data_IF_872797097651
#
_entry.id   IF_872797097651
#
_cell.length_a   1.000
_cell.length_b   1.000
_cell.length_c   1.000
_cell.angle_alpha   90.00
_cell.angle_beta   90.00
_cell.angle_gamma   90.00
#
_symmetry.space_group_name_H-M   'P 1'
#
loop_
_entity.id
_entity.type
_entity.pdbx_description
1 polymer ?
#
# COMPACT_ATOMS: atom_id res chain seq x y z
N UNK A 1 -22.61 0.56 -2.84
CA UNK A 1 -21.60 -0.77 -2.11
C UNK A 1 -20.11 0.32 -1.85
N UNK A 2 -19.61 -0.29 -0.70
CA UNK A 2 -18.15 0.01 -0.46
C UNK A 2 -17.52 -0.93 -0.26
N UNK A 3 -16.23 -1.34 -0.43
CA UNK A 3 -15.01 -1.97 -0.98
C UNK A 3 -15.07 -3.69 -0.14
N UNK A 4 -15.18 -4.81 -0.84
CA UNK A 4 -14.82 -6.08 -0.06
C UNK A 4 -13.55 -6.05 -1.71
N UNK A 5 -12.39 -5.68 -1.62
CA UNK A 5 -11.50 -6.23 -2.64
C UNK A 5 -10.66 -6.48 -2.42
N UNK A 6 -9.99 -7.85 -1.74
CA UNK A 6 -8.69 -8.79 -1.92
C UNK A 6 -9.01 -9.23 -3.59
N UNK A 7 -7.73 -9.87 -4.40
CA UNK A 7 -7.64 -10.85 -5.89
C UNK A 7 -8.35 -12.45 -4.35
N UNK A 8 -9.71 -12.22 -4.09
CA UNK A 8 -9.82 -13.87 -3.14
C UNK A 8 -9.71 -14.91 -4.60
N UNK A 9 -10.02 -14.46 -5.39
CA UNK A 9 -9.49 -15.58 -6.67
C UNK A 9 -7.74 -15.55 -6.55
N UNK A 10 -7.17 -14.54 -6.37
CA UNK A 10 -5.67 -14.96 -6.74
C UNK A 10 -4.47 -15.50 -5.23
N UNK A 11 -6.16 -15.59 -4.05
CA UNK A 11 -5.63 -16.33 -2.85
C UNK A 11 -5.47 -17.40 -2.88
N UNK A 12 -6.79 -17.97 -3.37
CA UNK A 12 -6.87 -19.46 -3.99
C UNK A 12 -5.78 -19.89 -4.67
N UNK A 13 -5.09 -19.25 -5.46
CA UNK A 13 -3.20 -19.64 -5.58
C UNK A 13 -2.56 -20.21 -5.01
N UNK A 14 -2.39 -20.04 -3.82
CA UNK A 14 -1.59 -20.83 -2.53
C UNK A 14 -1.93 -22.15 -2.65
N UNK A 15 -0.95 -22.55 -2.85
CA UNK A 15 -1.83 -24.15 -2.64
C UNK A 15 -1.79 -24.66 -1.47
N UNK A 16 -2.66 -25.74 -0.89
CA UNK A 16 -2.94 -25.44 0.92
C UNK A 16 -1.52 -26.47 0.75
N UNK A 17 -0.91 -25.67 2.01
CA UNK A 17 0.58 -26.28 2.59
C UNK A 17 0.75 -27.75 2.58
N UNK A 18 1.44 -28.21 1.40
CA UNK A 18 1.79 -29.20 2.10
C UNK A 18 2.90 -29.55 3.15
N UNK A 19 2.36 -30.24 4.06
CA UNK A 19 3.64 -30.38 5.16
C UNK A 19 4.63 -30.60 5.09
N UNK A 20 5.84 -29.97 4.58
CA UNK A 20 7.33 -30.52 4.19
C UNK A 20 8.16 -30.92 5.83
N UNK A 21 7.62 -32.03 5.90
CA UNK A 21 7.55 -32.99 6.86
C UNK A 21 8.89 -33.86 5.53
N UNK A 22 9.74 -33.23 5.24
CA UNK A 22 11.16 -34.01 5.30
C UNK A 22 12.26 -32.72 4.44
N UNK A 23 13.17 -32.75 5.24
CA UNK A 23 14.98 -32.96 5.25
C UNK A 23 15.16 -32.24 6.28
N UNK A 24 15.61 -33.11 7.55
CA UNK A 24 16.81 -33.10 8.34
C UNK A 24 17.64 -33.22 7.69
N UNK A 25 18.51 -32.57 8.39
CA UNK A 25 20.10 -32.92 8.10
C UNK A 25 20.76 -31.92 7.16
N UNK A 26 21.19 -30.87 7.46
CA UNK A 26 22.90 -30.46 6.94
C UNK A 26 23.53 -29.31 7.99
N UNK A 27 23.52 -29.78 9.01
CA UNK A 27 24.77 -29.02 10.26
C UNK A 27 25.82 -28.39 9.17
N UNK A 28 25.72 -26.80 9.78
CA UNK A 28 27.35 -26.17 9.62
C UNK A 28 27.16 -24.38 10.14
N UNK A 29 27.94 -24.34 10.82
CA UNK A 29 27.77 -23.20 11.95
C UNK A 29 27.97 -22.29 12.46
N UNK A 30 27.21 -21.19 13.25
CA UNK A 30 27.22 -20.36 12.88
C UNK A 30 28.87 -19.24 13.67
N UNK A 31 28.85 -18.60 13.12
CA UNK A 31 29.76 -17.65 13.94
C UNK A 31 29.98 -16.37 13.73
N UNK A 32 29.03 -15.29 14.75
CA UNK A 32 28.96 -14.07 14.65
C UNK A 32 30.14 -13.52 14.44
N UNK A 33 29.67 -12.63 13.27
CA UNK A 33 30.92 -11.31 13.13
C UNK A 33 30.21 -9.95 12.51
N UNK A 34 30.34 -8.87 13.43
CA UNK A 34 29.44 -7.63 13.92
C UNK A 34 30.83 -6.93 12.54
N UNK A 35 29.87 -7.05 10.81
CA UNK A 35 31.09 -5.75 10.54
C UNK A 35 29.83 -4.74 9.66
N UNK A 36 30.44 -3.28 9.94
CA UNK A 36 29.73 -2.06 8.86
C UNK A 36 29.95 -2.52 7.31
N UNK A 37 29.01 -2.48 6.57
CA UNK A 37 28.85 -2.45 5.24
C UNK A 37 29.10 -0.80 4.47
N UNK A 38 30.34 -1.01 4.28
CA UNK A 38 30.48 0.09 2.98
C UNK A 38 30.06 -0.77 1.52
N UNK A 39 29.09 -0.21 0.68
CA UNK A 39 28.71 -0.45 -0.55
C UNK A 39 29.61 0.17 -1.60
N UNK A 40 30.35 0.02 -2.03
CA UNK A 40 30.27 0.35 -3.23
C UNK A 40 29.35 0.62 -4.80
N UNK A 41 29.24 1.84 -5.05
CA UNK A 41 28.14 1.12 -6.18
C UNK A 41 29.16 1.46 -7.58
N UNK A 42 28.56 0.32 -8.58
CA UNK A 42 28.62 -0.08 -9.95
C UNK A 42 27.87 0.98 -10.82
N UNK A 43 28.84 1.83 -11.80
CA UNK A 43 27.77 2.53 -12.46
C UNK A 43 27.59 2.60 -13.86
N UNK A 44 26.72 1.94 -14.35
CA UNK A 44 25.93 2.03 -15.88
C UNK A 44 25.75 3.21 -16.35
N UNK A 45 26.23 4.17 -17.20
CA UNK A 45 26.01 5.42 -17.91
C UNK A 45 24.96 4.77 -19.33
N UNK A 46 23.73 5.28 -19.49
CA UNK A 46 23.45 5.21 -20.78
C UNK A 46 22.47 6.90 -20.71
N UNK A 47 22.77 7.82 -20.95
CA UNK A 47 23.07 7.79 -23.01
C UNK A 47 21.70 8.27 -23.29
N UNK A 48 21.34 9.94 -23.49
CA UNK A 48 21.30 10.63 -24.91
C UNK A 48 20.03 10.32 -25.32
N UNK A 49 19.15 10.81 -25.04
CA UNK A 49 17.74 11.13 -25.88
C UNK A 49 18.26 12.58 -26.37
N UNK A 50 19.36 13.08 -27.01
CA UNK A 50 19.67 14.14 -28.24
C UNK A 50 18.95 14.33 -29.35
N UNK A 51 17.35 14.10 -29.00
CA UNK A 51 16.74 14.59 -31.18
C UNK A 51 15.54 14.95 -29.99
N UNK A 52 15.18 16.42 -29.71
CA UNK A 52 13.89 16.65 -30.30
C UNK A 52 13.99 18.56 -29.32
N UNK A 53 15.06 19.26 -30.48
CA UNK A 53 14.61 20.63 -30.44
C UNK A 53 15.74 21.20 -31.06
N UNK A 54 15.26 21.21 -32.74
CA UNK A 54 16.34 22.01 -33.34
C UNK A 54 15.15 23.23 -33.46
N UNK A 55 16.12 24.06 -32.87
CA UNK A 55 15.16 25.79 -33.69
C UNK A 55 15.65 26.89 -32.46
N UNK A 56 16.83 27.59 -32.87
CA UNK A 56 16.54 29.05 -32.41
C UNK A 56 17.73 29.42 -31.41
N UNK A 57 18.91 30.02 -32.03
CA UNK A 57 19.77 30.64 -31.67
C UNK A 57 20.70 31.60 -30.42
N UNK A 58 22.11 31.05 -31.22
CA UNK A 58 23.28 31.48 -30.40
C UNK A 58 23.29 32.36 -29.10
N UNK A 59 23.98 32.10 -28.52
CA UNK A 59 25.64 32.68 -28.17
C UNK A 59 26.56 32.45 -27.19
N UNK A 60 27.75 31.98 -27.31
CA UNK A 60 28.90 31.20 -26.09
C UNK A 60 29.42 32.17 -25.46
N UNK A 61 28.54 31.85 -23.95
CA UNK A 61 29.82 32.33 -22.89
C UNK A 61 30.14 30.84 -21.65
N UNK A 62 30.91 30.53 -21.52
CA UNK A 62 30.91 29.40 -20.57
C UNK A 62 29.86 29.16 -19.20
N UNK A 63 29.44 28.02 -19.56
CA UNK A 63 28.67 26.91 -18.19
C UNK A 63 30.04 26.63 -17.32
N UNK A 64 29.98 27.36 -16.28
CA UNK A 64 30.77 26.68 -14.74
C UNK A 64 29.78 25.62 -14.59
N UNK A 65 29.99 24.04 -14.65
CA UNK A 65 28.82 23.41 -14.42
C UNK A 65 29.41 23.23 -12.52
N UNK A 66 28.52 23.87 -12.33
CA UNK A 66 28.46 23.42 -10.56
C UNK A 66 28.23 22.18 -10.38
N UNK A 67 28.85 21.52 -9.53
CA UNK A 67 28.56 19.49 -9.14
C UNK A 67 27.07 19.78 -8.25
N UNK A 68 26.43 18.80 -9.12
CA UNK A 68 25.36 18.77 -8.32
C UNK A 68 24.90 18.47 -6.79
N UNK A 69 24.07 19.80 -6.54
CA UNK A 69 24.26 19.77 -5.16
C UNK A 69 23.41 18.82 -4.87
N UNK A 70 24.45 18.33 -3.19
CA UNK A 70 23.24 18.01 -2.10
C UNK A 70 22.35 16.69 -2.72
N UNK A 71 22.66 15.46 -2.51
CA UNK A 71 21.44 14.44 -2.17
C UNK A 71 20.37 14.91 -1.03
N UNK A 72 19.27 15.34 -2.03
CA UNK A 72 18.12 15.40 -1.24
C UNK A 72 17.81 14.32 -0.74
N UNK A 73 18.00 13.98 0.92
CA UNK A 73 17.86 12.79 1.61
C UNK A 73 15.89 13.29 1.04
N UNK A 74 15.08 12.37 0.25
CA UNK A 74 14.09 12.46 0.54
C UNK A 74 13.72 11.77 1.80
N UNK A 75 12.78 13.25 2.79
CA UNK A 75 12.61 12.62 3.28
C UNK A 75 11.46 11.70 3.34
N UNK A 76 11.08 10.77 4.10
CA UNK A 76 10.11 9.63 4.08
C UNK A 76 8.95 10.37 4.61
N UNK A 77 7.92 10.58 3.48
CA UNK A 77 6.66 11.69 4.69
C UNK A 77 5.96 10.93 5.28
N UNK A 78 6.07 11.84 6.59
CA UNK A 78 5.44 11.00 7.88
C UNK A 78 3.94 11.00 8.12
N UNK A 79 3.68 10.27 8.92
CA UNK A 79 2.23 9.70 9.01
C UNK A 79 1.54 10.79 9.41
N UNK A 80 0.55 10.91 8.51
CA UNK A 80 -0.69 11.52 8.50
C UNK A 80 -2.07 10.69 9.38
N UNK A 81 -2.45 11.71 10.36
CA UNK A 81 -3.85 11.00 11.06
C UNK A 81 -4.70 12.19 11.05
N UNK A 82 -5.64 11.97 10.41
CA UNK A 82 -6.52 12.79 10.95
C UNK A 82 -8.10 12.15 11.08
N UNK A 83 -9.58 13.12 11.61
CA UNK A 83 -10.88 12.31 11.81
C UNK A 83 -11.56 12.72 10.15
N UNK A 84 -11.87 11.68 9.70
CA UNK A 84 -12.43 11.65 8.31
C UNK A 84 -14.18 11.76 8.93
N UNK A 85 -14.51 11.19 9.59
CA UNK A 85 -15.88 11.36 10.28
C UNK A 85 -16.24 11.27 11.57
N UNK A 86 -17.15 12.52 12.05
CA UNK A 86 -17.47 11.67 13.57
C UNK A 86 -19.15 12.10 13.63
N UNK A 87 -19.57 11.66 14.33
CA UNK A 87 -20.97 11.20 14.86
C UNK A 87 -21.17 11.03 15.89
N UNK A 88 -22.42 11.83 16.34
CA UNK A 88 -22.68 12.00 18.14
C UNK A 88 -24.21 10.49 17.82
N UNK A 89 -23.49 9.46 18.62
CA UNK A 89 -24.42 7.92 19.19
C UNK A 89 -25.75 8.96 20.28
N UNK A 90 -26.57 7.28 20.01
CA UNK A 90 -27.72 8.18 20.61
C UNK A 90 -28.07 8.50 22.41
N UNK A 91 -26.92 7.74 23.43
CA UNK A 91 -26.67 7.33 24.45
C UNK A 91 -25.46 8.49 24.72
N UNK A 92 -25.15 9.64 23.71
CA UNK A 92 -23.97 10.96 23.59
C UNK A 92 -22.77 10.85 24.14
N UNK A 93 -22.29 9.46 23.42
CA UNK A 93 -21.21 9.03 23.11
C UNK A 93 -20.49 9.67 21.58
N UNK A 94 -19.06 10.35 21.16
CA UNK A 94 -18.62 10.29 20.31
C UNK A 94 -18.30 9.37 19.48
N UNK A 95 -18.59 8.94 18.07
CA UNK A 95 -17.69 7.95 16.94
C UNK A 95 -16.69 9.08 16.45
N UNK A 96 -15.49 8.62 16.90
CA UNK A 96 -14.84 9.32 15.48
C UNK A 96 -14.20 8.27 14.29
N UNK A 97 -14.40 8.47 13.29
CA UNK A 97 -13.19 7.46 11.84
C UNK A 97 -12.48 8.18 11.92
N UNK A 98 -11.08 7.49 12.24
CA UNK A 98 -9.57 8.51 12.10
C UNK A 98 -9.09 7.81 10.72
N UNK A 99 -8.73 8.48 9.74
CA UNK A 99 -7.82 7.72 8.95
C UNK A 99 -6.21 8.39 9.18
N UNK A 100 -5.34 7.12 9.08
CA UNK A 100 -4.42 6.84 9.37
C UNK A 100 -3.35 6.44 7.84
N UNK A 101 -2.28 6.91 7.60
CA UNK A 101 -0.79 6.99 6.90
C UNK A 101 -0.19 6.71 7.33
N UNK A 102 0.90 5.43 7.23
CA UNK A 102 2.13 4.92 7.74
C UNK A 102 2.07 4.63 9.22
N UNK A 103 0.94 4.08 9.91
CA UNK A 103 0.60 3.78 10.97
C UNK A 103 1.17 2.25 11.34
N UNK A 104 1.65 1.52 12.48
CA UNK A 104 1.88 0.30 12.44
C UNK A 104 0.52 -0.45 12.69
N UNK A 105 -0.24 -1.06 12.07
CA UNK A 105 -0.91 -2.37 11.91
C UNK A 105 -0.77 -3.50 13.03
N UNK A 106 -2.29 -3.77 14.07
CA UNK A 106 -1.53 -5.25 14.51
C UNK A 106 -2.10 -6.18 13.41
N UNK A 107 -1.34 -6.97 13.14
CA UNK A 107 -1.37 -8.50 12.29
C UNK A 107 -3.02 -9.13 12.84
N UNK A 108 -3.21 -9.03 14.11
CA UNK A 108 -4.29 -9.55 14.46
C UNK A 108 -5.50 -8.79 14.27
N UNK A 109 -5.34 -7.30 14.37
CA UNK A 109 -6.67 -7.05 14.22
C UNK A 109 -6.87 -6.99 12.06
N UNK A 110 -6.17 -6.48 11.55
CA UNK A 110 -6.34 -7.04 10.24
C UNK A 110 -6.64 -8.49 9.77
N UNK A 111 -6.69 -9.61 10.43
CA UNK A 111 -6.84 -10.56 10.30
C UNK A 111 -8.08 -10.98 10.93
N UNK A 112 -8.38 -10.27 11.67
CA UNK A 112 -10.18 -10.57 12.63
C UNK A 112 -10.88 -9.67 11.37
N UNK A 113 -10.60 -8.26 11.20
CA UNK A 113 -11.25 -7.55 9.51
C UNK A 113 -11.09 -8.28 8.81
N UNK A 114 -10.00 -8.99 8.24
CA UNK A 114 -10.11 -10.22 7.27
C UNK A 114 -11.20 -11.36 7.32
N UNK A 115 -11.21 -11.69 8.59
CA UNK A 115 -12.71 -12.37 9.08
C UNK A 115 -13.96 -12.03 8.35
N UNK A 116 -14.32 -10.92 8.82
CA UNK A 116 -15.36 -10.12 9.23
C UNK A 116 -16.04 -10.32 7.62
N UNK A 117 -14.91 -9.95 6.45
CA UNK A 117 -15.07 -9.46 5.33
C UNK A 117 -14.95 -11.05 4.28
N UNK A 118 -14.73 -11.78 5.00
CA UNK A 118 -14.44 -13.57 4.34
C UNK A 118 -13.89 -13.61 3.93
N UNK A 119 -12.90 -13.43 3.72
CA UNK A 119 -11.34 -13.95 3.24
C UNK A 119 -10.56 -14.85 4.16
N UNK A 120 -10.00 -15.91 3.44
CA UNK A 120 -8.87 -17.06 3.89
C UNK A 120 -8.32 -16.09 5.12
N UNK A 121 -7.57 -16.87 5.94
CA UNK A 121 -7.23 -16.58 6.76
C UNK A 121 -5.08 -16.69 5.97
N UNK A 122 -4.36 -15.64 6.53
CA UNK A 122 -3.12 -15.92 5.66
C UNK A 122 -2.42 -16.70 6.85
N UNK A 123 -1.16 -17.13 7.10
CA UNK A 123 0.17 -17.20 7.85
C UNK A 123 0.21 -15.72 8.19
N UNK A 124 0.40 -15.50 9.45
CA UNK A 124 0.65 -14.55 10.01
C UNK A 124 1.59 -13.91 9.70
N UNK A 125 2.92 -14.68 10.16
CA UNK A 125 4.70 -13.99 9.50
C UNK A 125 4.17 -13.43 7.89
N UNK A 126 3.66 -14.14 6.73
CA UNK A 126 3.73 -13.52 5.93
C UNK A 126 2.95 -12.44 5.72
N UNK A 127 1.86 -12.43 6.27
CA UNK A 127 1.14 -11.13 6.40
C UNK A 127 1.86 -10.06 6.80
N UNK A 128 2.63 -10.17 7.85
CA UNK A 128 3.48 -9.18 8.81
C UNK A 128 4.32 -8.18 7.83
N UNK A 129 5.08 -9.54 7.18
CA UNK A 129 6.24 -9.29 6.06
C UNK A 129 5.51 -8.41 4.72
N UNK A 130 4.29 -8.72 4.12
CA UNK A 130 3.95 -8.17 2.96
C UNK A 130 3.57 -6.34 3.37
N UNK A 131 2.37 -6.40 4.94
CA UNK A 131 2.87 -4.98 5.12
C UNK A 131 4.14 -4.73 5.54
N UNK A 132 5.32 -4.97 5.99
CA UNK A 132 6.36 -4.09 6.40
C UNK A 132 7.05 -3.70 4.86
N UNK A 133 6.83 -4.63 3.78
CA UNK A 133 7.00 -4.68 2.40
C UNK A 133 6.06 -3.55 1.55
N UNK A 134 5.62 -3.04 2.00
CA UNK A 134 4.26 -2.59 1.33
C UNK A 134 4.68 -1.06 1.22
N UNK A 135 4.50 -0.49 -0.05
CA UNK A 135 4.71 1.22 -0.17
C UNK A 135 4.55 2.11 0.51
N UNK A 136 2.95 1.84 0.96
CA UNK A 136 2.01 2.44 1.56
C UNK A 136 0.94 1.42 1.72
N UNK A 137 0.52 1.86 3.25
CA UNK A 137 -0.33 1.33 3.88
C UNK A 137 -1.76 2.76 4.10
N UNK A 138 -2.78 2.42 4.16
CA UNK A 138 -3.39 3.59 5.08
C UNK A 138 -4.51 2.65 5.74
N UNK A 139 -5.57 3.46 6.28
CA UNK A 139 -6.19 2.48 7.61
C UNK A 139 -7.12 3.72 7.88
N UNK A 140 -8.59 3.04 8.45
CA UNK A 140 -9.47 3.67 9.10
C UNK A 140 -9.71 2.86 10.51
N UNK A 141 -9.28 3.83 11.30
CA UNK A 141 -9.90 3.33 13.09
C UNK A 141 -11.31 4.39 13.28
N UNK A 142 -11.94 2.81 13.98
CA UNK A 142 -13.04 4.16 15.02
C UNK A 142 -12.71 4.25 16.11
N UNK A 143 -12.95 4.88 16.79
CA UNK A 143 -12.82 5.27 18.25
C UNK A 143 -14.29 6.33 19.25
N UNK A 144 -14.32 5.19 20.06
CA UNK A 144 -15.72 5.81 20.33
C UNK A 144 -15.14 6.51 21.81
N UNK A 145 -15.43 8.21 21.73
CA UNK A 145 -15.09 9.28 23.16
C UNK A 145 -16.32 9.03 24.16
N UNK A 146 -15.96 8.52 25.20
CA UNK A 146 -17.08 8.44 26.46
C UNK A 146 -16.62 9.67 26.75
N UNK A 147 -17.46 10.93 27.43
CA UNK A 147 -17.10 11.73 28.10
C UNK A 147 -16.76 11.42 29.92
N UNK A 148 -16.92 10.38 30.43
CA UNK A 148 -16.65 9.90 31.33
C UNK A 148 -15.37 9.51 31.92
N UNK A 149 -14.62 8.99 31.17
CA UNK A 149 -13.63 8.04 31.18
C UNK A 149 -12.12 8.14 30.57
N UNK A 150 -11.60 9.15 31.02
CA UNK A 150 -10.44 9.63 30.46
C UNK A 150 -9.08 8.51 30.32
N UNK A 151 -8.97 7.46 29.54
CA UNK A 151 -7.81 6.63 29.49
C UNK A 151 -7.74 4.95 28.33
N UNK A 152 -8.88 5.15 27.65
CA UNK A 152 -8.99 3.63 27.35
C UNK A 152 -10.13 3.99 25.93
N UNK A 153 -9.75 4.83 25.13
CA UNK A 153 -9.98 5.23 23.56
C UNK A 153 -9.87 4.02 23.11
N UNK A 154 -10.36 3.20 22.94
CA UNK A 154 -10.45 1.68 21.89
C UNK A 154 -10.46 1.94 20.54
N UNK A 155 -9.45 2.05 19.91
CA UNK A 155 -9.25 2.21 18.62
C UNK A 155 -9.31 0.52 17.57
N UNK A 156 -10.65 0.65 17.20
CA UNK A 156 -10.56 -0.65 16.54
C UNK A 156 -10.45 -0.53 14.83
N UNK A 157 -9.64 -1.14 14.31
CA UNK A 157 -9.29 -1.16 13.02
C UNK A 157 -10.92 -2.02 12.11
N UNK A 158 -11.16 -0.69 11.44
CA UNK A 158 -12.30 -0.40 10.41
C UNK A 158 -12.10 -0.62 8.85
N UNK A 159 -10.75 -0.54 8.46
CA UNK A 159 -10.53 -0.34 7.02
C UNK A 159 -9.10 -0.36 6.66
N UNK A 160 -8.96 -0.40 5.80
CA UNK A 160 -7.36 -0.58 5.38
C UNK A 160 -7.55 -0.92 3.76
N UNK A 161 -6.14 -0.13 2.90
CA UNK A 161 -5.60 -0.47 1.66
C UNK A 161 -4.30 -0.28 1.83
N UNK A 162 -3.91 -1.70 0.86
CA UNK A 162 -2.06 -1.30 0.99
C UNK A 162 -1.94 -1.28 -0.78
N UNK A 163 -0.53 -0.71 -0.96
CA UNK A 163 0.05 -0.75 -2.51
C UNK A 163 1.52 -1.11 -1.96
N UNK A 164 1.92 -1.94 -2.77
CA UNK A 164 3.21 -1.95 -3.37
C UNK A 164 3.49 -0.56 -4.49
N UNK A 165 5.25 -0.27 -4.98
CA UNK A 165 5.73 0.86 -5.69
C UNK A 165 7.19 0.31 -5.68
N UNK A 166 7.57 0.59 -7.05
CA UNK A 166 9.23 0.48 -7.15
C UNK A 166 9.53 1.65 -6.65
N UNK A 167 8.94 2.81 -5.83
CA UNK A 167 8.97 4.04 -5.27
C UNK A 167 9.23 5.16 -6.34
N UNK A 168 8.99 4.85 -8.03
CA UNK A 168 9.32 5.80 -8.52
C UNK A 168 8.51 6.24 -9.90
N UNK A 169 7.64 4.96 -10.47
CA UNK A 169 6.94 4.80 -11.94
C UNK A 169 5.13 4.46 -11.35
N UNK A 170 5.74 3.51 -10.66
CA UNK A 170 4.52 2.37 -10.82
C UNK A 170 4.14 2.00 -8.89
N UNK A 171 2.99 1.73 -8.58
CA UNK A 171 2.21 1.58 -7.88
C UNK A 171 1.06 0.10 -8.06
N UNK A 172 0.63 -1.00 -7.47
CA UNK A 172 -0.28 -1.83 -7.58
C UNK A 172 -0.98 -1.75 -6.42
N UNK A 173 -2.56 -1.86 -6.07
CA UNK A 173 -3.26 -1.73 -5.04
C UNK A 173 -3.90 -3.14 -5.23
N UNK A 174 -3.13 -3.78 -3.94
CA UNK A 174 -3.55 -5.24 -3.86
C UNK A 174 -4.82 -5.77 -2.67
N UNK A 175 -5.08 -4.96 -1.34
CA UNK A 175 -5.82 -5.11 -0.29
C UNK A 175 -6.46 -3.85 -0.41
N UNK A 176 -8.06 -4.10 -0.30
CA UNK A 176 -8.61 -2.63 0.32
C UNK A 176 -10.09 -3.62 0.62
N UNK A 177 -10.18 -3.37 2.10
CA UNK A 177 -11.33 -3.74 2.71
C UNK A 177 -12.03 -2.60 3.93
N UNK A 178 -13.01 -2.81 3.82
CA UNK A 178 -14.10 -1.74 4.86
C UNK A 178 -14.66 -3.31 5.65
N UNK A 179 -14.81 -2.88 6.89
CA UNK A 179 -15.84 -3.21 7.76
C UNK A 179 -17.42 -3.37 7.56
N UNK A 180 -17.97 -4.75 7.19
CA UNK A 180 -19.01 -4.63 7.09
C UNK A 180 -20.15 -3.72 7.19
N UNK A 181 -19.92 -3.83 8.53
CA UNK A 181 -21.17 -2.53 9.50
C UNK A 181 -20.31 -1.24 9.05
N UNK A 182 -19.14 -1.14 8.45
CA UNK A 182 -18.94 0.52 8.04
C UNK A 182 -19.57 0.82 6.35
N UNK A 183 -19.72 -0.51 5.78
CA UNK A 183 -19.98 -0.43 4.20
C UNK A 183 -21.09 0.27 4.03
N UNK A 184 -21.25 1.39 2.91
CA UNK A 184 -22.22 2.11 2.63
C UNK A 184 -21.97 3.64 2.88
N UNK A 185 -21.11 3.89 3.38
CA UNK A 185 -20.94 5.14 4.01
C UNK A 185 -19.85 5.96 3.40
N UNK A 186 -19.15 5.65 2.33
CA UNK A 186 -18.55 6.48 1.54
C UNK A 186 -17.44 6.12 2.05
N UNK A 187 -17.03 5.33 2.44
CA UNK A 187 -15.47 4.93 3.76
C UNK A 187 -14.31 4.73 2.98
N UNK A 188 -14.73 3.39 1.43
CA UNK A 188 -14.07 2.40 1.02
C UNK A 188 -13.29 3.61 -0.34
N UNK A 189 -14.41 4.37 -0.51
CA UNK A 189 -14.17 5.38 -1.54
C UNK A 189 -13.18 6.72 -1.17
N UNK A 190 -12.96 6.98 0.11
CA UNK A 190 -12.33 8.06 1.04
C UNK A 190 -11.33 7.49 1.17
N UNK A 191 -11.32 6.40 1.41
CA UNK A 191 -9.77 5.26 1.49
C UNK A 191 -8.85 5.25 0.36
N UNK A 192 -9.39 5.07 -0.80
CA UNK A 192 -9.01 4.95 -2.50
C UNK A 192 -8.08 6.53 -2.51
N UNK A 193 -9.16 7.36 -2.60
CA UNK A 193 -9.12 8.69 -2.96
C UNK A 193 -7.85 9.28 -2.03
N UNK A 194 -7.57 8.94 -1.23
CA UNK A 194 -6.56 9.63 -0.20
C UNK A 194 -5.21 8.65 -0.65
N UNK A 195 -5.27 7.47 -0.66
CA UNK A 195 -4.53 6.76 -1.18
C UNK A 195 -3.50 6.83 -2.08
N UNK A 196 -4.64 7.57 -3.47
CA UNK A 196 -4.29 7.72 -4.82
C UNK A 196 -3.53 9.44 -4.80
N UNK A 197 -4.07 10.18 -3.98
CA UNK A 197 -3.57 11.61 -3.71
C UNK A 197 -2.03 11.65 -3.07
N UNK A 198 -2.12 10.84 -2.45
CA UNK A 198 -0.52 10.44 -1.48
C UNK A 198 0.54 9.14 -2.68
N UNK A 199 -0.06 9.05 -3.05
CA UNK A 199 0.66 8.51 -4.67
C UNK A 199 1.37 9.50 -5.65
N UNK A 200 0.40 10.17 -5.94
CA UNK A 200 0.54 11.23 -6.54
C UNK A 200 1.40 12.30 -6.12
N UNK A 201 1.25 12.52 -4.93
CA UNK A 201 2.07 13.72 -4.31
C UNK A 201 3.48 13.35 -4.29
N UNK A 202 3.81 11.58 -4.27
CA UNK A 202 5.32 11.10 -3.80
C UNK A 202 5.63 10.89 -5.68
N UNK A 203 5.23 11.77 -6.43
CA UNK A 203 5.29 11.66 -7.93
C UNK A 203 5.03 10.30 -8.70
N UNK A 204 4.23 9.18 -8.04
CA UNK A 204 3.82 7.81 -9.03
C UNK A 204 2.81 8.09 -9.39
N UNK A 205 3.23 8.16 -10.83
CA UNK A 205 1.80 8.43 -11.90
C UNK A 205 0.94 7.00 -12.53
N UNK A 206 1.74 6.19 -12.44
CA UNK A 206 0.87 4.76 -12.97
C UNK A 206 0.68 3.90 -11.83
N UNK A 207 -0.84 3.63 -11.49
CA UNK A 207 -1.66 3.50 -10.26
C UNK A 207 -2.33 2.06 -10.77
N UNK A 208 -2.15 1.03 -10.55
CA UNK A 208 -3.15 -0.07 -11.16
C UNK A 208 -3.56 -1.13 -10.26
N UNK A 209 -4.80 -1.82 -10.27
CA UNK A 209 -4.80 -2.58 -9.05
C UNK A 209 -5.65 -3.73 -9.91
N UNK A 210 -5.84 -4.63 -9.21
CA UNK A 210 -7.00 -5.85 -9.95
C UNK A 210 -8.18 -5.97 -9.09
N UNK A 211 -9.51 -5.92 -9.94
CA UNK A 211 -10.59 -5.57 -9.52
C UNK A 211 -11.87 -7.09 -10.04
N UNK A 212 -12.36 -7.74 -8.88
CA UNK A 212 -13.28 -8.34 -8.73
C UNK A 212 -14.20 -8.09 -10.30
N UNK A 213 -15.05 -8.98 -10.70
CA UNK A 213 -15.73 -8.45 -11.77
C UNK A 213 -17.04 -7.75 -10.85
N UNK A 214 -17.61 -7.85 -9.97
CA UNK A 214 -18.40 -6.79 -8.67
C UNK A 214 -17.89 -5.38 -8.51
N UNK A 215 -16.71 -5.36 -8.55
CA UNK A 215 -16.38 -3.95 -7.83
C UNK A 215 -15.88 -2.86 -9.35
N UNK A 216 -16.07 -3.72 -10.54
CA UNK A 216 -15.25 -2.77 -11.45
C UNK A 216 -16.01 -1.20 -11.77
N UNK A 217 -17.49 -1.29 -11.60
CA UNK A 217 -17.75 -0.18 -11.42
C UNK A 217 -17.67 1.07 -10.54
N UNK A 218 -17.32 0.43 -9.52
CA UNK A 218 -16.80 1.22 -8.43
C UNK A 218 -15.59 1.99 -8.57
N UNK A 219 -14.80 1.22 -9.10
CA UNK A 219 -13.18 2.09 -9.12
C UNK A 219 -13.43 2.34 -10.47
N UNK A 220 -14.23 2.12 -11.79
CA UNK A 220 -14.70 2.91 -12.78
C UNK A 220 -15.17 4.43 -12.49
N UNK A 221 -15.83 4.07 -11.25
CA UNK A 221 -16.24 5.89 -10.75
C UNK A 221 -15.28 6.91 -9.98
N UNK A 222 -13.98 5.95 -9.67
CA UNK A 222 -12.88 6.50 -9.19
C UNK A 222 -11.80 7.18 -10.37
N UNK A 223 -12.26 6.52 -11.64
CA UNK A 223 -11.40 7.08 -12.46
C UNK A 223 -10.53 6.08 -13.20
N UNK A 224 -10.46 4.68 -12.16
CA UNK A 224 -9.36 3.51 -13.21
C UNK A 224 -11.07 3.52 -14.39
N UNK A 225 -9.37 2.50 -15.45
CA UNK A 225 -10.47 1.76 -16.73
C UNK A 225 -9.74 0.77 -16.75
N UNK A 226 -10.75 0.14 -16.80
CA UNK A 226 -10.26 -1.82 -17.18
C UNK A 226 -9.61 -1.59 -18.87
N UNK A 227 -8.41 -2.55 -18.98
CA UNK A 227 -7.81 -3.10 -20.21
C UNK A 227 -7.74 -1.46 -21.22
N UNK A 228 -6.77 -0.44 -20.35
CA UNK A 228 -6.39 0.57 -20.86
C UNK A 228 -5.72 0.69 -22.31
N UNK A 229 -6.16 0.93 -23.52
CA UNK A 229 -5.13 0.43 -24.72
C UNK A 229 -5.09 -1.01 -25.51
N UNK A 230 -6.05 -1.97 -24.70
CA UNK A 230 -6.05 -3.24 -24.72
C UNK A 230 -5.17 -4.04 -23.79
N UNK A 231 -4.37 -3.75 -23.10
CA UNK A 231 -3.26 -4.28 -22.07
C UNK A 231 -4.40 -5.03 -21.17
N UNK A 232 -3.71 -6.27 -20.90
CA UNK A 232 -4.18 -7.36 -20.13
C UNK A 232 -3.80 -7.78 -18.81
N UNK A 233 -4.04 -7.70 -17.66
CA UNK A 233 -3.76 -7.99 -16.33
C UNK A 233 -3.16 -9.65 -16.86
N UNK A 234 -2.39 -10.24 -16.28
CA UNK A 234 -2.09 -12.00 -16.57
C UNK A 234 -1.89 -12.27 -15.36
N UNK A 235 -1.82 -13.14 -14.70
CA UNK A 235 -1.63 -14.56 -13.67
C UNK A 235 -0.86 -15.87 -14.13
N UNK A 236 0.41 -15.95 -13.60
CA UNK A 236 0.87 -16.97 -13.89
C UNK A 236 0.54 -18.23 -13.39
N UNK A 237 0.43 -19.74 -13.76
CA UNK A 237 -0.06 -20.34 -12.90
C UNK A 237 1.20 -21.47 -12.99
N UNK A 238 1.62 -22.05 -11.75
CA UNK A 238 2.96 -23.19 -11.96
C UNK A 238 1.80 -24.24 -12.46
N UNK A 239 2.56 -24.94 -13.64
CA UNK A 239 2.39 -25.97 -14.34
C UNK A 239 3.18 -27.48 -13.88
N UNK A 240 3.95 -27.38 -12.48
CA UNK A 240 4.74 -27.90 -11.78
C UNK A 240 5.35 -27.53 -10.73
#
# INVERSE_FOLDING_TARGET
MDVVVSLSTAYKLYPPFASLDCLSSLNYPFHLNRGRKNQKVCRLKAGFWESIRSGILKNNTAQVIEPPSTTEEEEEPLPEEFVLVEKTLPDGTVEQIIFSSGGNIDVYDLQDLCDKVGWPRRPVSKLATALRNSYMVVTLHSTIKSSEEEGNDQKKLIGMARATSDHAFNATIWDVLVDPSYQGQGLGKSLIEKLIKTLLQRDIGNISLFADSKVVEFYQNLGFQPDPEGIKGMFWYPKY
#
